data_IF_832974123111
#
_entry.id   IF_832974123111
#
_cell.length_a   1.000
_cell.length_b   1.000
_cell.length_c   1.000
_cell.angle_alpha   90.00
_cell.angle_beta   90.00
_cell.angle_gamma   90.00
#
_symmetry.space_group_name_H-M   'P 1'
#
loop_
_entity.id
_entity.type
_entity.pdbx_description
1 polymer ?
#
# COMPACT_ATOMS: atom_id res chain seq x y z
N UNK A 1 -24.68 -43.48 -34.95
CA UNK A 1 -26.30 -44.18 -35.27
C UNK A 1 -25.33 -45.63 -35.02
N UNK A 2 -26.34 -46.59 -34.97
CA UNK A 2 -26.05 -47.80 -34.07
C UNK A 2 -24.69 -48.82 -34.49
N UNK A 3 -23.52 -49.53 -33.98
CA UNK A 3 -23.52 -50.25 -32.81
C UNK A 3 -24.31 -51.39 -33.31
N UNK A 4 -23.48 -52.80 -32.50
CA UNK A 4 -23.64 -54.16 -32.81
C UNK A 4 -22.80 -55.03 -34.02
N UNK A 5 -22.09 -56.19 -33.87
CA UNK A 5 -22.21 -57.57 -32.73
C UNK A 5 -21.09 -58.36 -33.34
N UNK A 6 -20.53 -59.29 -32.72
CA UNK A 6 -20.39 -60.45 -31.31
C UNK A 6 -19.39 -61.09 -31.60
N UNK A 7 -18.87 -61.40 -30.55
CA UNK A 7 -18.71 -62.65 -29.94
C UNK A 7 -17.60 -63.58 -30.78
N UNK A 8 -16.87 -64.92 -30.15
CA UNK A 8 -16.06 -65.36 -28.69
C UNK A 8 -15.72 -65.90 -27.97
N UNK A 9 -15.49 -66.86 -26.87
CA UNK A 9 -14.47 -67.64 -25.89
C UNK A 9 -13.13 -67.62 -25.86
N UNK A 10 -12.31 -67.89 -25.01
CA UNK A 10 -13.21 -69.11 -23.93
C UNK A 10 -12.67 -68.65 -22.37
N UNK A 11 -12.37 -69.17 -21.23
CA UNK A 11 -11.98 -69.23 -20.19
C UNK A 11 -11.13 -70.12 -19.22
N UNK A 12 -10.58 -70.23 -18.55
CA UNK A 12 -11.50 -70.85 -16.77
C UNK A 12 -10.87 -69.38 -15.86
N UNK A 13 -11.66 -69.53 -14.58
CA UNK A 13 -12.34 -69.69 -13.91
C UNK A 13 -11.53 -71.09 -12.54
N UNK A 14 -11.27 -71.02 -11.66
CA UNK A 14 -12.26 -70.55 -10.92
C UNK A 14 -11.39 -68.95 -9.58
N UNK A 15 -11.72 -68.66 -8.58
CA UNK A 15 -12.42 -69.59 -7.18
C UNK A 15 -13.59 -68.09 -6.36
N UNK A 16 -13.31 -68.73 -4.61
CA UNK A 16 -13.75 -67.56 -3.85
C UNK A 16 -13.43 -68.37 -2.46
N UNK A 17 -13.41 -66.67 -0.89
CA UNK A 17 -14.55 -67.26 -0.29
C UNK A 17 -14.47 -66.12 0.69
N UNK A 18 -15.85 -66.03 1.23
CA UNK A 18 -16.03 -64.88 2.35
C UNK A 18 -16.73 -65.57 3.58
N UNK A 19 -17.32 -64.70 4.42
CA UNK A 19 -17.60 -63.51 5.16
C UNK A 19 -17.88 -64.25 6.74
N UNK A 20 -17.29 -62.81 7.72
CA UNK A 20 -18.03 -62.81 9.23
C UNK A 20 -18.62 -61.50 9.34
N UNK A 21 -19.10 -61.29 10.47
CA UNK A 21 -19.80 -60.20 10.69
C UNK A 21 -19.28 -59.58 12.26
N UNK A 22 -19.57 -57.91 12.58
CA UNK A 22 -19.55 -57.34 13.59
C UNK A 22 -19.90 -57.73 14.91
N UNK A 23 -19.21 -57.09 15.90
CA UNK A 23 -20.07 -55.76 16.47
C UNK A 23 -19.16 -54.71 16.86
N UNK A 24 -19.77 -53.63 16.95
CA UNK A 24 -19.53 -52.16 17.87
C UNK A 24 -17.77 -51.90 18.74
N UNK A 25 -17.26 -50.62 18.79
CA UNK A 25 -17.70 -50.07 18.86
C UNK A 25 -16.56 -48.40 18.75
N UNK A 26 -17.26 -47.27 19.14
CA UNK A 26 -15.89 -46.04 19.20
C UNK A 26 -15.36 -45.39 17.91
N UNK A 27 -15.16 -44.31 17.48
CA UNK A 27 -14.41 -44.01 16.05
C UNK A 27 -13.32 -42.83 16.57
N UNK A 28 -12.50 -42.30 15.77
CA UNK A 28 -11.54 -41.70 15.84
C UNK A 28 -12.27 -40.13 15.41
N UNK A 29 -11.25 -39.32 16.07
CA UNK A 29 -10.92 -37.89 15.75
C UNK A 29 -10.52 -37.63 14.19
N UNK A 30 -11.38 -37.00 13.15
CA UNK A 30 -10.62 -37.01 11.82
C UNK A 30 -9.64 -35.57 12.06
N UNK A 31 -8.48 -36.27 11.83
CA UNK A 31 -7.28 -34.92 12.19
C UNK A 31 -7.02 -34.22 10.37
N UNK A 32 -7.19 -33.26 10.48
CA UNK A 32 -6.99 -31.77 9.51
C UNK A 32 -5.87 -32.09 8.57
N UNK A 33 -5.64 -32.01 7.52
CA UNK A 33 -4.92 -31.95 6.95
C UNK A 33 -3.56 -31.09 6.90
N UNK A 34 -2.23 -31.58 7.50
CA UNK A 34 -1.13 -30.51 7.51
C UNK A 34 -1.02 -29.99 6.34
N UNK A 35 -0.65 -28.30 6.31
CA UNK A 35 -0.31 -27.22 5.56
C UNK A 35 0.97 -27.69 4.98
N UNK A 36 1.54 -27.84 3.76
CA UNK A 36 2.58 -27.91 3.12
C UNK A 36 3.83 -26.69 3.92
N UNK A 37 4.42 -27.08 4.76
CA UNK A 37 5.82 -26.11 5.01
C UNK A 37 6.71 -25.91 4.00
N UNK A 38 6.58 -24.95 3.31
CA UNK A 38 8.02 -24.61 2.67
C UNK A 38 8.45 -23.74 2.49
N UNK A 39 9.88 -23.45 3.21
CA UNK A 39 10.41 -21.75 3.78
C UNK A 39 10.30 -20.67 3.37
N UNK A 40 8.87 -20.12 4.23
CA UNK A 40 8.18 -19.40 5.12
C UNK A 40 8.57 -19.08 6.09
N UNK A 41 9.55 -19.96 6.80
CA UNK A 41 9.96 -20.30 8.23
C UNK A 41 10.78 -18.72 8.92
N UNK A 42 11.01 -17.58 8.14
CA UNK A 42 12.02 -16.19 8.23
C UNK A 42 10.82 -15.12 8.27
N UNK A 43 10.44 -14.74 9.54
CA UNK A 43 10.34 -13.53 9.66
C UNK A 43 8.99 -12.83 9.81
N UNK A 44 7.99 -13.21 9.51
CA UNK A 44 6.98 -12.18 9.92
C UNK A 44 7.24 -11.95 11.47
N UNK A 45 7.71 -10.70 11.94
CA UNK A 45 8.32 -10.40 13.53
C UNK A 45 6.58 -10.72 14.86
N UNK A 46 7.67 -11.83 15.70
CA UNK A 46 6.74 -11.71 16.74
C UNK A 46 6.21 -10.32 17.20
N UNK A 47 6.27 -9.53 16.85
CA UNK A 47 6.04 -7.54 17.15
C UNK A 47 5.05 -7.60 16.04
N UNK A 48 4.69 -7.91 15.21
CA UNK A 48 3.71 -7.84 13.66
C UNK A 48 2.81 -8.97 14.33
N UNK A 49 3.45 -10.19 14.96
CA UNK A 49 2.27 -10.96 15.04
C UNK A 49 1.41 -11.13 16.37
N UNK A 50 2.02 -9.70 17.47
CA UNK A 50 1.06 -9.25 18.63
C UNK A 50 0.50 -8.16 18.20
N UNK A 51 1.14 -7.36 17.32
CA UNK A 51 0.42 -6.19 17.07
C UNK A 51 -0.89 -6.99 16.34
N UNK A 52 -0.59 -7.94 15.39
CA UNK A 52 -2.14 -8.76 15.20
C UNK A 52 -3.11 -9.37 16.33
N UNK A 53 -2.34 -10.12 16.74
CA UNK A 53 -2.95 -11.04 18.54
C UNK A 53 -3.60 -9.72 19.32
N UNK A 54 -3.00 -8.68 19.19
CA UNK A 54 -3.92 -7.80 19.74
C UNK A 54 -4.70 -6.73 19.00
N UNK A 55 -5.13 -6.79 17.85
CA UNK A 55 -5.99 -6.03 17.37
C UNK A 55 -7.11 -6.89 16.63
N UNK A 56 -6.90 -8.29 16.79
CA UNK A 56 -7.83 -9.58 16.50
C UNK A 56 -7.45 -10.35 15.51
N UNK A 57 -8.30 -12.03 15.62
CA UNK A 57 -7.19 -13.09 14.91
C UNK A 57 -8.18 -12.76 13.66
N UNK A 58 -9.15 -12.16 13.28
CA UNK A 58 -10.37 -11.82 12.41
C UNK A 58 -9.48 -10.57 11.35
N UNK A 59 -8.32 -10.43 11.27
CA UNK A 59 -7.05 -9.62 10.82
C UNK A 59 -7.00 -9.37 9.22
N UNK A 60 -7.89 -10.11 8.48
CA UNK A 60 -8.43 -9.57 7.19
C UNK A 60 -9.58 -8.64 7.25
N UNK A 61 -10.07 -7.90 8.20
CA UNK A 61 -11.04 -7.15 8.28
C UNK A 61 -10.60 -5.98 9.34
N UNK A 62 -9.78 -6.19 9.84
CA UNK A 62 -9.09 -4.92 10.71
C UNK A 62 -9.26 -3.37 9.62
N UNK A 63 -9.26 -3.13 8.39
CA UNK A 63 -9.21 -2.33 7.39
C UNK A 63 -10.80 -2.22 6.39
N UNK A 64 -11.72 -2.85 7.09
CA UNK A 64 -12.99 -2.95 6.79
C UNK A 64 -14.01 -2.94 7.98
N UNK A 65 -14.43 -1.62 8.36
CA UNK A 65 -15.08 -1.11 9.68
C UNK A 65 -16.56 -2.29 9.82
N UNK A 66 -16.99 -2.53 8.51
CA UNK A 66 -18.32 -3.62 9.00
C UNK A 66 -18.19 -4.75 9.66
N UNK A 67 -17.03 -5.47 10.04
CA UNK A 67 -16.37 -6.61 10.29
C UNK A 67 -15.35 -6.69 11.45
N UNK A 68 -14.72 -5.50 11.88
CA UNK A 68 -14.25 -4.91 13.34
C UNK A 68 -15.34 -5.73 14.52
N UNK A 69 -14.98 -6.33 15.79
CA UNK A 69 -15.74 -6.62 16.59
C UNK A 69 -16.06 -5.60 17.45
N UNK A 70 -16.64 -5.10 18.17
CA UNK A 70 -17.32 -4.17 19.07
C UNK A 70 -16.09 -3.62 19.92
N UNK A 71 -15.84 -4.73 20.55
CA UNK A 71 -14.33 -4.51 21.21
C UNK A 71 -13.06 -3.96 20.22
N UNK A 72 -12.96 -4.59 19.56
CA UNK A 72 -11.95 -4.11 18.56
C UNK A 72 -12.47 -2.58 18.43
N UNK A 73 -13.37 -1.95 17.79
CA UNK A 73 -14.15 -0.66 17.58
C UNK A 73 -13.35 0.02 18.64
N UNK A 74 -13.99 -0.18 20.21
CA UNK A 74 -13.85 0.27 21.71
C UNK A 74 -12.04 0.26 21.50
N UNK A 75 -11.26 -0.47 21.59
CA UNK A 75 -9.86 -0.63 21.49
C UNK A 75 -9.29 0.37 20.26
N UNK A 76 -9.71 0.86 19.43
CA UNK A 76 -9.41 1.46 18.08
C UNK A 76 -10.07 3.22 19.15
N UNK A 77 -10.93 3.48 19.78
CA UNK A 77 -11.52 4.74 19.96
C UNK A 77 -10.38 4.86 20.99
N UNK A 78 -10.58 4.27 22.05
CA UNK A 78 -9.19 3.98 23.61
C UNK A 78 -8.07 4.36 22.31
N UNK A 79 -7.07 4.13 21.89
CA UNK A 79 -6.26 4.38 21.00
C UNK A 79 -6.16 5.47 21.17
N UNK A 80 -6.76 5.80 19.83
CA UNK A 80 -7.42 7.32 19.01
C UNK A 80 -7.05 8.38 20.49
N UNK A 81 -8.18 8.26 21.53
CA UNK A 81 -8.21 9.32 22.42
C UNK A 81 -7.24 9.44 23.18
N UNK A 82 -6.29 8.46 23.79
CA UNK A 82 -5.10 8.59 24.26
C UNK A 82 -4.02 9.20 23.04
N UNK A 83 -4.02 8.79 21.76
CA UNK A 83 -3.02 9.56 21.06
C UNK A 83 -3.55 11.03 21.30
N UNK A 84 -4.84 11.10 21.08
CA UNK A 84 -5.17 12.99 20.80
C UNK A 84 -4.92 13.93 22.43
N UNK A 85 -5.21 12.78 23.23
CA UNK A 85 -4.72 13.54 24.79
C UNK A 85 -3.15 14.36 24.71
N UNK A 86 -2.35 13.60 23.92
CA UNK A 86 -1.10 13.93 23.51
C UNK A 86 -0.81 15.51 23.22
N UNK A 87 0.38 16.33 23.57
CA UNK A 87 0.66 17.53 22.99
C UNK A 87 1.32 17.61 21.53
N UNK A 88 1.75 16.17 20.92
CA UNK A 88 2.32 15.98 19.84
C UNK A 88 1.38 14.97 18.97
N UNK A 89 -0.12 14.74 19.30
CA UNK A 89 -1.50 14.22 18.46
C UNK A 89 -1.28 14.71 16.71
N UNK A 90 -0.59 16.31 16.58
CA UNK A 90 -1.02 16.94 15.57
C UNK A 90 0.66 17.30 14.91
N UNK A 91 0.68 17.20 13.66
CA UNK A 91 1.94 18.01 12.64
C UNK A 91 2.07 19.27 12.94
N UNK A 92 3.48 19.86 13.57
CA UNK A 92 3.20 21.34 13.50
C UNK A 92 4.29 21.44 11.66
N UNK A 93 2.86 21.77 11.00
CA UNK A 93 2.94 22.19 9.68
C UNK A 93 3.73 23.34 9.19
N UNK A 94 4.75 23.32 8.89
CA UNK A 94 5.63 24.59 8.19
C UNK A 94 5.71 25.02 6.65
N UNK A 95 5.14 23.71 6.29
CA UNK A 95 4.74 23.98 4.77
C UNK A 95 2.83 25.02 4.16
N UNK A 96 3.20 25.28 2.92
CA UNK A 96 1.78 25.87 2.76
C UNK A 96 0.44 24.83 3.01
N UNK A 97 -0.55 25.34 2.56
CA UNK A 97 -1.57 24.76 2.17
C UNK A 97 -1.64 24.61 0.62
N UNK A 98 -1.39 23.29 0.78
CA UNK A 98 -1.73 22.48 -0.61
C UNK A 98 -3.14 22.94 -1.73
N UNK A 99 -3.32 23.68 -2.58
CA UNK A 99 -4.05 23.59 -3.30
C UNK A 99 -3.93 23.33 -4.35
N UNK A 100 -5.08 22.43 -5.11
CA UNK A 100 -4.58 21.77 -6.41
C UNK A 100 -5.17 22.38 -7.76
N UNK A 101 -5.63 23.14 -7.63
CA UNK A 101 -5.26 24.69 -8.40
C UNK A 101 -4.11 25.73 -8.10
N UNK A 102 -3.67 25.37 -7.57
CA UNK A 102 -2.01 26.15 -7.35
C UNK A 102 -1.12 26.08 -8.36
N UNK A 103 -1.05 24.72 -8.56
CA UNK A 103 -0.09 24.39 -10.09
C UNK A 103 -0.64 24.59 -11.20
N UNK A 104 -0.35 26.11 -11.45
CA UNK A 104 -1.25 26.71 -12.62
C UNK A 104 -0.38 26.17 -13.96
N UNK A 105 0.59 25.35 -13.60
CA UNK A 105 1.23 24.28 -15.25
C UNK A 105 0.58 23.13 -15.42
N UNK A 106 -0.30 22.93 -16.81
CA UNK A 106 -0.89 21.83 -16.68
C UNK A 106 0.31 20.56 -16.79
N UNK A 107 -0.11 19.54 -15.96
CA UNK A 107 -1.60 18.91 -16.42
C UNK A 107 -2.44 19.32 -14.58
N UNK A 108 -3.21 19.79 -14.39
CA UNK A 108 -4.15 19.69 -12.94
C UNK A 108 -4.23 18.17 -12.58
N UNK A 109 -3.63 17.96 -11.26
CA UNK A 109 -3.60 17.02 -10.40
C UNK A 109 -4.98 16.13 -9.96
N UNK A 110 -5.51 16.97 -10.09
CA UNK A 110 -6.74 16.64 -9.52
C UNK A 110 -8.08 15.46 -9.84
N UNK A 111 -7.67 15.07 -11.39
CA UNK A 111 -8.27 14.09 -12.20
C UNK A 111 -7.47 12.77 -11.71
N UNK A 112 -6.35 12.89 -11.77
CA UNK A 112 -5.50 11.87 -10.97
C UNK A 112 -5.51 11.21 -9.91
N UNK A 113 -5.51 12.00 -8.74
CA UNK A 113 -6.02 11.54 -7.26
C UNK A 113 -7.34 10.98 -7.20
N UNK A 114 -8.49 11.76 -7.40
CA UNK A 114 -9.75 11.44 -7.92
C UNK A 114 -9.77 9.78 -8.81
N UNK A 115 -9.27 9.67 -9.63
CA UNK A 115 -9.15 8.68 -10.67
C UNK A 115 -8.09 7.22 -10.11
N UNK A 116 -7.02 7.27 -8.82
CA UNK A 116 -6.41 6.87 -8.04
C UNK A 116 -7.19 6.32 -6.78
N UNK A 117 -7.94 7.46 -6.36
CA UNK A 117 -8.70 7.02 -5.28
C UNK A 117 -9.57 5.80 -4.94
N UNK A 118 -10.72 6.54 -6.23
CA UNK A 118 -11.11 5.36 -7.24
C UNK A 118 -10.72 4.11 -7.48
N UNK A 119 -9.99 4.13 -8.43
CA UNK A 119 -9.05 2.16 -8.28
C UNK A 119 -8.60 2.11 -7.27
N UNK A 120 -7.58 2.54 -6.30
CA UNK A 120 -7.40 1.96 -5.26
C UNK A 120 -8.64 1.44 -4.04
N UNK A 121 -9.78 2.06 -4.24
CA UNK A 121 -10.91 1.24 -3.80
C UNK A 121 -11.52 -0.25 -4.96
N UNK A 122 -11.82 0.18 -6.38
CA UNK A 122 -12.17 -0.51 -7.22
C UNK A 122 -11.31 -2.19 -6.88
N UNK A 123 -10.43 -2.04 -6.61
CA UNK A 123 -9.47 -3.32 -6.25
C UNK A 123 -9.28 -4.07 -4.80
N UNK A 124 -10.61 -3.68 -3.96
CA UNK A 124 -10.83 -4.10 -2.90
C UNK A 124 -11.69 -5.19 -2.96
N UNK A 125 -11.83 -6.71 -2.06
CA UNK A 125 -12.74 -7.60 -1.83
C UNK A 125 -14.36 -7.28 -1.42
N UNK A 126 -14.25 -5.78 -0.83
CA UNK A 126 -15.82 -5.55 -0.66
C UNK A 126 -15.06 -3.77 -1.04
N UNK A 127 -15.11 -3.49 -2.25
CA UNK A 127 -15.39 -1.85 -2.37
C UNK A 127 -16.13 -1.64 -1.61
N UNK A 128 -16.35 0.17 -1.08
CA UNK A 128 -17.14 1.05 -0.97
C UNK A 128 -17.72 1.17 -2.03
N UNK A 129 -18.97 2.13 -1.85
CA UNK A 129 -19.58 2.76 -2.22
C UNK A 129 -19.19 3.77 -3.42
N UNK A 130 -19.65 3.70 -4.79
CA UNK A 130 -18.59 4.83 -5.58
C UNK A 130 -19.61 4.52 -6.87
N UNK A 131 -19.63 5.76 -7.41
CA UNK A 131 -19.98 5.83 -8.97
C UNK A 131 -19.18 4.58 -9.59
N UNK A 132 -20.15 4.26 -10.93
CA UNK A 132 -19.38 3.46 -12.12
C UNK A 132 -17.84 3.65 -12.63
N UNK A 133 -17.98 5.31 -12.90
CA UNK A 133 -17.02 6.24 -13.49
C UNK A 133 -16.90 6.83 -12.52
N UNK A 134 -14.97 7.31 -12.74
CA UNK A 134 -14.75 8.37 -11.16
C UNK A 134 -14.75 9.43 -11.85
N UNK A 135 -15.34 10.51 -11.12
CA UNK A 135 -15.87 12.02 -11.14
C UNK A 135 -14.31 12.59 -12.00
N UNK A 136 -14.40 13.06 -13.31
CA UNK A 136 -13.59 13.68 -14.11
C UNK A 136 -13.10 12.70 -14.97
N UNK A 137 -13.26 11.60 -15.42
CA UNK A 137 -13.26 10.73 -16.64
C UNK A 137 -14.73 10.58 -17.41
N UNK A 138 -14.37 10.02 -18.39
CA UNK A 138 -15.55 9.72 -19.47
C UNK A 138 -15.39 8.04 -19.65
N UNK A 139 -14.58 7.60 -18.95
CA UNK A 139 -14.31 6.33 -19.45
C UNK A 139 -13.72 5.62 -17.65
N UNK A 140 -13.94 4.04 -17.36
CA UNK A 140 -12.84 3.59 -16.27
C UNK A 140 -13.07 2.02 -16.82
N UNK A 141 -12.25 1.18 -17.03
CA UNK A 141 -12.53 0.15 -17.13
C UNK A 141 -11.30 -1.15 -16.84
N UNK A 142 -11.24 -1.82 -16.32
CA UNK A 142 -11.06 -3.19 -16.01
C UNK A 142 -10.18 -3.87 -17.30
N UNK A 143 -8.61 -3.62 -18.04
CA UNK A 143 -8.14 -4.46 -18.49
C UNK A 143 -7.38 -5.15 -18.40
N UNK A 144 -6.85 -5.49 -17.06
CA UNK A 144 -5.81 -7.06 -17.51
C UNK A 144 -6.18 -7.01 -15.60
N UNK A 145 -6.32 -8.05 -15.38
CA UNK A 145 -6.15 -8.85 -13.50
C UNK A 145 -5.18 -9.72 -13.86
N UNK A 146 -4.34 -9.58 -12.60
CA UNK A 146 -2.63 -10.12 -12.32
C UNK A 146 -3.37 -10.69 -10.59
N UNK A 147 -3.75 -12.32 -11.02
CA UNK A 147 -3.93 -12.82 -9.58
C UNK A 147 -3.02 -12.55 -8.40
N UNK A 148 -3.88 -12.89 -7.12
CA UNK A 148 -2.13 -13.15 -6.11
C UNK A 148 -1.81 -14.51 -6.02
N UNK A 149 -0.90 -14.84 -5.56
CA UNK A 149 0.09 -16.19 -5.99
C UNK A 149 -0.31 -16.42 -4.29
N UNK A 150 -0.60 -17.64 -4.42
CA UNK A 150 -0.88 -18.78 -3.17
C UNK A 150 0.25 -18.73 -1.65
N UNK A 151 1.51 -18.19 -1.91
CA UNK A 151 2.45 -17.66 -1.29
C UNK A 151 2.44 -15.99 -0.68
N UNK A 152 1.51 -15.09 -1.46
CA UNK A 152 1.54 -13.57 -1.32
C UNK A 152 2.82 -12.70 -2.47
N UNK A 153 3.63 -14.00 -2.48
CA UNK A 153 4.84 -13.57 -3.69
C UNK A 153 4.41 -12.13 -4.73
N UNK A 154 2.98 -12.84 -5.17
CA UNK A 154 2.70 -11.57 -5.64
C UNK A 154 1.37 -11.31 -5.48
N UNK A 155 0.95 -10.01 -4.99
CA UNK A 155 -0.46 -9.53 -4.61
C UNK A 155 -1.21 -8.92 -5.72
N UNK A 156 -2.60 -9.30 -5.37
CA UNK A 156 -3.32 -8.89 -6.53
C UNK A 156 -2.98 -7.64 -7.28
N UNK A 157 -2.98 -7.28 -8.49
CA UNK A 157 -2.85 -5.82 -8.85
C UNK A 157 -3.72 -6.11 -10.37
N UNK A 158 -4.66 -4.86 -10.67
CA UNK A 158 -5.34 -4.76 -11.50
C UNK A 158 -4.68 -3.53 -12.02
N UNK A 159 -5.04 -3.79 -13.53
CA UNK A 159 -4.68 -2.38 -14.59
C UNK A 159 -6.07 -2.32 -15.49
N UNK A 160 -6.32 -1.06 -15.03
CA UNK A 160 -7.48 -0.77 -15.78
C UNK A 160 -7.42 0.76 -17.19
N UNK A 161 -7.57 0.79 -17.63
CA UNK A 161 -7.68 2.21 -18.78
C UNK A 161 -9.00 3.07 -18.60
N UNK A 162 -8.75 4.83 -18.51
CA UNK A 162 -9.26 5.32 -18.28
C UNK A 162 -9.22 6.92 -19.63
N UNK A 163 -9.64 7.78 -19.29
CA UNK A 163 -9.89 8.72 -20.15
C UNK A 163 -10.28 9.95 -19.65
N UNK A 164 -9.41 10.91 -19.55
CA UNK A 164 -9.56 12.24 -18.62
C UNK A 164 -10.36 13.21 -19.31
N UNK A 165 -11.63 13.25 -18.75
CA UNK A 165 -12.52 14.20 -19.16
C UNK A 165 -12.51 15.76 -19.80
N UNK A 166 -11.66 16.43 -19.10
CA UNK A 166 -11.00 17.47 -19.91
C UNK A 166 -10.09 17.79 -20.16
N UNK A 167 -9.40 16.43 -21.12
CA UNK A 167 -8.49 16.70 -22.02
C UNK A 167 -8.12 15.86 -22.69
N UNK A 168 -9.29 14.30 -22.49
CA UNK A 168 -9.01 13.61 -23.72
C UNK A 168 -7.85 12.28 -23.55
N UNK A 169 -7.14 12.74 -22.10
CA UNK A 169 -5.80 12.31 -21.94
C UNK A 169 -6.08 10.37 -21.54
N UNK A 170 -5.81 9.72 -22.23
CA UNK A 170 -5.53 8.10 -21.90
C UNK A 170 -4.51 7.70 -20.71
N UNK A 171 -5.54 7.12 -19.81
CA UNK A 171 -4.52 6.76 -18.41
C UNK A 171 -4.46 5.23 -18.35
N UNK A 172 -3.59 4.41 -18.38
CA UNK A 172 -3.35 3.17 -18.04
C UNK A 172 -2.96 3.21 -16.12
N UNK A 173 -3.99 2.92 -15.76
CA UNK A 173 -3.77 2.83 -14.11
C UNK A 173 -3.53 1.41 -13.84
N UNK A 174 -1.87 1.31 -12.61
CA UNK A 174 -1.43 0.17 -12.18
C UNK A 174 -2.19 0.25 -10.48
N UNK A 175 -3.09 -0.64 -10.27
CA UNK A 175 -3.30 -0.67 -8.71
C UNK A 175 -2.73 -1.47 -8.43
N UNK A 176 -2.04 -1.84 -7.47
CA UNK A 176 -2.15 -2.91 -6.27
C UNK A 176 -2.44 -2.42 -4.86
N UNK A 177 -3.31 -3.98 -4.50
CA UNK A 177 -4.30 -4.30 -3.39
C UNK A 177 -2.78 -4.24 -2.34
N UNK A 178 -3.53 -3.93 -0.96
CA UNK A 178 -2.73 -3.89 -0.24
C UNK A 178 -3.08 -5.13 0.56
N UNK A 179 -3.58 -5.79 1.29
CA UNK A 179 -4.39 -7.11 1.28
C UNK A 179 -5.78 -7.88 0.95
N UNK A 180 -5.93 -8.89 0.97
CA UNK A 180 -6.99 -10.08 0.74
C UNK A 180 -7.26 -11.19 1.66
N UNK A 181 -6.20 -11.67 2.44
CA UNK A 181 -6.33 -12.50 3.13
C UNK A 181 -4.83 -12.94 3.86
N UNK A 182 -5.03 -13.42 4.91
CA UNK A 182 -3.74 -13.79 6.27
C UNK A 182 -2.43 -13.79 5.19
N UNK A 183 -2.52 -15.13 4.35
CA UNK A 183 -1.24 -14.84 3.92
C UNK A 183 -0.48 -13.90 3.04
N UNK A 184 -1.64 -12.52 2.77
CA UNK A 184 -1.17 -11.00 2.20
C UNK A 184 -0.29 -10.48 3.18
N UNK A 185 -0.83 -10.94 4.69
CA UNK A 185 -0.22 -9.95 5.66
C UNK A 185 0.65 -10.47 5.99
N UNK A 186 0.95 -12.05 6.01
CA UNK A 186 2.44 -12.43 6.47
C UNK A 186 3.60 -11.96 5.89
N UNK A 187 3.23 -11.41 4.82
CA UNK A 187 4.42 -10.69 4.02
C UNK A 187 4.66 -8.81 4.43
N UNK A 188 3.61 -8.57 4.65
CA UNK A 188 3.42 -6.99 5.81
C UNK A 188 4.03 -7.26 6.57
N UNK A 189 3.88 -8.13 7.83
CA UNK A 189 4.17 -8.10 9.01
C UNK A 189 5.71 -8.85 9.18
N UNK A 190 6.33 -9.17 8.03
CA UNK A 190 7.88 -9.24 7.96
C UNK A 190 8.33 -7.84 7.91
N UNK A 191 8.15 -7.06 8.88
CA UNK A 191 9.03 -5.89 9.37
C UNK A 191 10.62 -5.71 9.36
N UNK A 192 11.52 -6.66 8.78
CA UNK A 192 12.58 -6.67 8.45
C UNK A 192 13.26 -6.25 7.31
N UNK A 193 14.49 -5.30 7.48
CA UNK A 193 14.84 -5.05 6.38
C UNK A 193 15.55 -6.09 5.12
N UNK A 194 16.07 -5.77 3.99
CA UNK A 194 16.83 -6.04 3.04
C UNK A 194 17.28 -4.90 1.92
N UNK A 195 18.37 -5.44 1.49
CA UNK A 195 19.27 -4.45 0.53
C UNK A 195 18.63 -4.29 -0.95
N UNK A 196 18.04 -3.32 -1.89
CA UNK A 196 17.79 -3.04 -2.72
C UNK A 196 18.89 -3.31 -3.54
N UNK A 197 18.94 -4.53 -4.27
CA UNK A 197 20.02 -4.52 -5.55
C UNK A 197 19.31 -3.78 -6.42
N UNK A 198 20.35 -3.40 -7.45
CA UNK A 198 20.28 -2.87 -8.59
C UNK A 198 19.62 -3.16 -10.10
N UNK A 199 18.75 -4.84 -9.54
CA UNK A 199 17.95 -5.16 -10.52
C UNK A 199 16.39 -4.36 -10.05
N UNK A 200 16.25 -4.16 -9.12
CA UNK A 200 14.94 -2.73 -8.59
C UNK A 200 15.10 -1.66 -8.75
N UNK A 201 16.11 -0.83 -7.90
CA UNK A 201 16.70 0.41 -7.87
C UNK A 201 17.72 0.63 -8.86
N UNK A 202 17.98 1.38 -9.43
CA UNK A 202 18.85 1.45 -10.48
C UNK A 202 20.17 2.56 -9.87
N UNK A 203 20.92 1.85 -8.71
CA UNK A 203 21.72 3.09 -7.61
C UNK A 203 22.27 3.93 -8.14
N UNK A 204 22.85 3.47 -9.60
CA UNK A 204 23.64 4.79 -10.36
C UNK A 204 22.95 5.65 -11.15
N UNK A 205 21.53 5.88 -11.09
CA UNK A 205 21.22 7.15 -11.68
C UNK A 205 20.12 8.07 -10.24
N UNK A 206 20.47 7.06 -8.55
CA UNK A 206 20.32 7.81 -7.88
C UNK A 206 21.30 8.71 -7.11
N UNK A 207 22.66 8.20 -7.58
CA UNK A 207 24.17 8.87 -7.11
C UNK A 207 24.65 9.92 -8.18
N UNK A 208 24.49 11.04 -8.14
CA UNK A 208 24.90 12.09 -9.10
C UNK A 208 26.58 12.13 -8.96
N UNK A 209 27.01 11.64 -10.35
CA UNK A 209 28.58 11.48 -10.42
C UNK A 209 29.58 12.84 -9.64
N UNK A 210 30.29 12.38 -8.92
CA UNK A 210 31.19 13.16 -8.02
C UNK A 210 32.70 12.92 -9.31
N UNK A 211 32.50 13.20 -10.36
CA UNK A 211 33.55 13.47 -11.08
C UNK A 211 34.06 14.59 -11.08
N UNK A 212 34.91 14.62 -10.35
CA UNK A 212 35.91 16.11 -9.59
C UNK A 212 36.64 15.79 -8.57
N UNK A 213 36.37 15.10 -7.18
CA UNK A 213 36.27 15.15 -5.55
C UNK A 213 37.84 14.05 -5.35
N UNK A 214 38.67 14.97 -5.21
CA UNK A 214 39.73 13.74 -4.75
C UNK A 214 39.67 13.73 -3.60
N UNK A 215 38.43 13.70 -2.48
CA UNK A 215 37.92 12.50 -1.65
C UNK A 215 37.76 11.49 -1.55
N UNK A 216 37.99 10.55 -0.63
CA UNK A 216 38.34 9.17 -0.26
C UNK A 216 36.54 8.99 -0.43
N UNK A 217 35.81 8.07 -1.59
CA UNK A 217 34.46 8.01 -1.85
C UNK A 217 33.95 7.15 -0.55
N UNK A 218 33.28 7.89 0.48
CA UNK A 218 32.44 7.07 1.33
C UNK A 218 31.03 6.66 0.52
N UNK A 219 30.93 5.32 0.31
CA UNK A 219 30.06 5.03 -0.13
C UNK A 219 29.09 5.62 0.49
N UNK A 220 27.41 5.66 -0.29
CA UNK A 220 26.52 6.07 0.68
C UNK A 220 25.76 4.44 1.34
N UNK A 221 25.38 4.31 2.45
CA UNK A 221 25.00 3.18 3.26
C UNK A 221 24.30 2.44 2.36
N UNK A 222 24.26 1.16 2.01
CA UNK A 222 23.20 0.71 0.79
C UNK A 222 21.68 0.76 1.19
N UNK A 223 20.49 1.25 0.45
CA UNK A 223 19.28 1.34 0.31
C UNK A 223 18.84 -0.28 0.36
N UNK A 224 18.48 0.13 1.56
CA UNK A 224 17.29 -1.29 1.96
C UNK A 224 15.57 -0.81 2.07
N UNK A 225 15.09 -1.80 1.84
CA UNK A 225 13.64 -2.05 2.03
C UNK A 225 12.85 -2.87 3.06
N UNK A 226 11.75 -2.62 3.06
CA UNK A 226 10.89 -3.78 3.50
C UNK A 226 10.52 -4.97 3.35
N UNK A 227 11.47 -5.92 3.72
CA UNK A 227 11.68 -7.18 3.47
C UNK A 227 10.54 -7.95 2.09
N UNK A 228 9.62 -7.73 2.87
CA UNK A 228 7.95 -8.19 2.45
C UNK A 228 7.86 -7.49 1.17
N UNK A 229 7.55 -5.88 0.76
CA UNK A 229 7.51 -5.54 0.04
C UNK A 229 8.26 -5.53 -1.28
N UNK A 230 9.60 -5.43 -0.90
CA UNK A 230 10.47 -6.04 -1.62
C UNK A 230 10.22 -7.34 -2.28
N UNK A 231 10.52 -8.39 -1.61
CA UNK A 231 10.18 -9.43 -1.96
C UNK A 231 9.01 -9.53 -3.04
N UNK A 232 7.66 -9.24 -2.71
CA UNK A 232 6.27 -9.29 -3.80
C UNK A 232 6.56 -8.11 -4.68
N UNK A 233 7.24 -6.84 -4.72
CA UNK A 233 7.57 -6.07 -6.23
C UNK A 233 8.91 -6.81 -7.07
N UNK A 234 9.63 -7.74 -6.42
CA UNK A 234 10.49 -8.54 -7.16
C UNK A 234 9.32 -9.61 -8.06
N UNK A 235 8.66 -10.83 -7.64
CA UNK A 235 7.94 -11.35 -8.06
C UNK A 235 6.90 -10.21 -9.08
N UNK A 236 6.38 -9.05 -8.81
CA UNK A 236 5.22 -8.53 -9.87
C UNK A 236 5.87 -7.74 -10.71
N UNK A 237 6.77 -7.62 -10.87
CA UNK A 237 7.88 -6.53 -12.00
C UNK A 237 7.61 -7.11 -13.36
N UNK A 238 7.73 -8.36 -13.67
CA UNK A 238 7.75 -8.99 -15.09
C UNK A 238 6.05 -9.15 -15.35
N UNK A 239 5.16 -9.05 -14.70
CA UNK A 239 3.86 -9.47 -15.10
C UNK A 239 3.37 -8.27 -15.25
N UNK A 240 4.09 -7.01 -14.08
CA UNK A 240 3.39 -5.91 -14.29
C UNK A 240 3.73 -5.54 -16.11
N UNK A 241 5.05 -5.65 -16.58
CA UNK A 241 5.90 -5.20 -17.27
C UNK A 241 5.03 -5.57 -18.62
N UNK A 242 4.57 -6.67 -18.90
CA UNK A 242 4.11 -6.96 -19.74
C UNK A 242 2.62 -6.94 -19.90
N UNK A 243 1.83 -6.91 -18.72
CA UNK A 243 0.82 -5.98 -18.40
C UNK A 243 0.83 -4.97 -19.53
N UNK A 244 2.01 -3.82 -18.79
CA UNK A 244 1.70 -2.52 -19.57
C UNK A 244 1.45 -2.35 -20.62
N UNK A 245 3.09 -3.09 -21.19
CA UNK A 245 3.30 -2.98 -22.90
C UNK A 245 2.28 -3.55 -23.55
N UNK A 246 1.08 -4.53 -23.11
CA UNK A 246 0.15 -5.06 -24.14
C UNK A 246 -1.15 -3.58 -23.74
N UNK A 247 -0.98 -2.57 -22.56
CA UNK A 247 -2.13 -1.90 -22.37
C UNK A 247 -2.06 -0.48 -23.19
N UNK A 248 -0.44 -0.36 -22.84
CA UNK A 248 0.01 0.63 -24.12
C UNK A 248 0.23 0.57 -25.67
N UNK A 249 0.07 -0.89 -25.92
CA UNK A 249 0.57 -1.35 -27.44
C UNK A 249 -1.48 -0.95 -27.94
N UNK A 250 -2.23 -1.48 -26.86
CA UNK A 250 -3.93 -0.93 -27.28
C UNK A 250 -4.47 0.08 -26.84
N UNK A 251 -4.31 1.25 -26.70
CA UNK A 251 -4.16 2.38 -26.56
C UNK A 251 -4.92 2.73 -27.83
N UNK A 252 -6.16 3.65 -27.84
CA UNK A 252 -6.69 4.27 -29.40
C UNK A 252 -6.42 5.29 -29.17
N UNK A 253 -5.79 6.24 -28.37
CA UNK A 253 -5.94 7.68 -28.70
C UNK A 253 -4.82 8.01 -29.53
N UNK A 254 -4.18 9.19 -30.13
CA UNK A 254 -3.76 9.61 -30.95
C UNK A 254 -2.43 9.79 -30.18
N UNK A 255 -2.04 10.29 -28.97
CA UNK A 255 -0.94 10.45 -27.87
C UNK A 255 -0.86 9.20 -27.00
N UNK A 256 0.46 8.75 -26.69
CA UNK A 256 0.21 7.68 -25.84
C UNK A 256 -0.17 7.85 -24.66
N UNK A 257 -0.74 6.73 -23.79
CA UNK A 257 -1.19 6.79 -22.51
C UNK A 257 -0.44 7.24 -21.57
N UNK A 258 -0.58 7.56 -20.28
CA UNK A 258 0.32 8.08 -19.29
C UNK A 258 -0.43 6.83 -18.61
N UNK A 259 1.33 6.72 -17.78
CA UNK A 259 1.13 5.32 -16.88
C UNK A 259 0.96 6.01 -15.14
N UNK A 260 -0.28 5.71 -14.19
CA UNK A 260 -0.92 5.84 -13.21
C UNK A 260 -0.01 4.93 -11.67
N UNK A 261 0.56 4.53 -11.40
CA UNK A 261 0.91 3.78 -10.22
C UNK A 261 -0.08 3.98 -8.94
N UNK A 262 -0.68 3.31 -8.21
CA UNK A 262 -1.78 3.36 -7.17
C UNK A 262 -1.38 2.78 -5.90
N UNK A 263 -2.35 2.50 -5.16
CA UNK A 263 -2.18 2.01 -3.93
C UNK A 263 -2.77 2.88 -2.80
N UNK A 264 -3.32 1.46 -1.57
CA UNK A 264 -3.81 2.00 -0.77
C UNK A 264 -2.68 1.25 0.56
N UNK A 265 -2.19 2.00 1.73
CA UNK A 265 -1.57 0.81 2.50
C UNK A 265 -0.57 0.10 2.14
N UNK A 266 -0.14 -0.77 2.52
CA UNK A 266 1.06 -1.67 2.13
C UNK A 266 0.55 -1.74 0.20
N UNK A 267 -0.46 -1.72 -0.41
CA UNK A 267 -0.28 -1.54 -1.76
C UNK A 267 0.08 -0.47 -2.39
N UNK A 268 -0.01 0.62 -1.16
CA UNK A 268 0.84 2.18 -2.04
C UNK A 268 2.09 1.93 -1.56
N UNK A 269 2.67 1.36 -1.23
CA UNK A 269 3.99 0.65 -0.52
C UNK A 269 4.85 0.26 -1.85
N UNK A 270 4.42 -0.43 -2.19
CA UNK A 270 4.27 -2.07 -3.27
C UNK A 270 4.36 -0.87 -4.71
N UNK A 271 2.98 -0.35 -4.59
CA UNK A 271 2.86 0.62 -5.56
C UNK A 271 4.05 1.93 -6.49
N UNK A 272 4.56 2.50 -4.80
CA UNK A 272 6.07 3.15 -4.66
C UNK A 272 6.88 2.32 -5.29
N UNK A 273 7.48 1.22 -4.45
CA UNK A 273 8.63 0.97 -5.02
C UNK A 273 8.35 -0.09 -6.69
N UNK A 274 7.27 -0.06 -7.40
CA UNK A 274 6.98 -0.56 -8.38
C UNK A 274 7.26 0.66 -9.28
N UNK A 275 6.40 2.08 -8.93
CA UNK A 275 6.98 3.08 -9.63
C UNK A 275 8.45 3.87 -9.81
N UNK A 276 9.19 3.59 -8.88
CA UNK A 276 10.54 3.91 -8.23
C UNK A 276 11.07 2.66 -9.62
N UNK A 277 11.41 1.25 -9.29
CA UNK A 277 11.22 0.50 -10.17
C UNK A 277 11.46 0.93 -12.05
N UNK A 278 10.05 1.53 -11.93
CA UNK A 278 10.04 1.27 -13.87
C UNK A 278 10.52 3.03 -14.10
N UNK A 279 11.13 4.11 -12.98
CA UNK A 279 11.64 5.04 -13.66
C UNK A 279 13.08 4.86 -13.50
N UNK A 280 13.86 4.26 -12.45
CA UNK A 280 14.84 3.90 -12.80
C UNK A 280 15.48 3.23 -13.54
N UNK A 281 14.80 2.46 -13.94
CA UNK A 281 15.37 1.17 -14.63
C UNK A 281 14.63 1.01 -15.99
N UNK A 282 14.03 2.48 -16.45
CA UNK A 282 13.34 2.57 -17.66
C UNK A 282 14.50 2.26 -19.27
N UNK A 283 15.62 2.27 -18.96
CA UNK A 283 15.92 1.52 -20.13
C UNK A 283 15.65 0.18 -20.38
N UNK A 284 15.38 -0.31 -19.76
CA UNK A 284 14.85 -2.22 -19.52
C UNK A 284 13.36 -2.24 -20.65
N UNK A 285 12.58 -1.35 -20.55
CA UNK A 285 11.55 -1.28 -21.29
C UNK A 285 11.61 -0.27 -22.20
N UNK A 286 12.06 -0.56 -23.65
CA UNK A 286 11.70 0.44 -24.29
C UNK A 286 10.34 0.97 -24.78
N UNK A 287 9.20 0.05 -24.78
CA UNK A 287 7.61 0.58 -24.60
C UNK A 287 7.57 2.00 -23.50
N UNK A 288 8.79 2.15 -22.78
CA UNK A 288 8.16 3.43 -21.83
C UNK A 288 9.03 4.50 -22.04
N UNK A 289 10.23 4.66 -23.04
CA UNK A 289 11.50 5.14 -23.65
C UNK A 289 11.70 4.98 -24.87
N UNK A 290 11.07 4.67 -26.24
CA UNK A 290 11.57 4.23 -27.11
C UNK A 290 12.51 5.22 -27.76
N UNK A 291 13.43 4.88 -28.97
CA UNK A 291 14.39 5.38 -29.90
C UNK A 291 13.71 6.77 -29.79
N UNK A 292 14.70 7.25 -30.53
CA UNK A 292 14.26 9.07 -30.91
C UNK A 292 14.23 9.06 -32.45
N UNK A 293 14.33 7.91 -33.16
CA UNK A 293 14.11 7.81 -34.59
C UNK A 293 12.51 7.62 -34.39
N UNK A 294 12.10 7.35 -33.89
CA UNK A 294 10.74 6.46 -34.25
C UNK A 294 9.83 7.71 -33.84
N UNK A 295 9.47 8.61 -35.41
CA UNK A 295 8.90 9.79 -35.64
C UNK A 295 7.27 9.93 -34.41
N UNK A 296 7.60 10.34 -33.32
CA UNK A 296 5.94 10.36 -32.74
C UNK A 296 6.30 9.77 -31.19
N UNK A 297 6.84 8.65 -31.45
CA UNK A 297 7.36 7.86 -30.45
C UNK A 297 7.64 8.87 -28.63
N UNK A 298 6.21 9.84 -28.28
CA UNK A 298 6.46 10.14 -26.66
C UNK A 298 7.18 9.26 -25.72
N UNK A 299 7.86 9.75 -25.26
CA UNK A 299 8.28 9.12 -23.44
C UNK A 299 6.51 8.83 -23.05
N UNK A 300 6.81 8.14 -22.10
CA UNK A 300 5.47 8.08 -21.48
C UNK A 300 5.81 8.34 -20.30
N UNK A 301 4.81 9.87 -19.61
CA UNK A 301 4.90 10.00 -18.48
C UNK A 301 4.47 9.17 -17.56
N UNK A 302 5.05 8.99 -16.73
CA UNK A 302 5.12 7.45 -15.27
C UNK A 302 4.78 8.76 -14.02
N UNK A 303 3.79 7.90 -13.24
CA UNK A 303 2.77 8.71 -12.45
C UNK A 303 2.58 8.18 -11.30
N UNK A 304 3.25 8.69 -9.97
CA UNK A 304 2.18 7.49 -8.61
C UNK A 304 1.29 8.76 -8.17
N UNK A 305 0.70 8.13 -7.26
CA UNK A 305 -0.48 8.43 -6.20
C UNK A 305 -0.69 7.68 -5.32
N UNK A 306 -0.47 7.43 -3.88
CA UNK A 306 -1.03 6.59 -3.09
C UNK A 306 -1.35 7.20 -1.78
N UNK A 307 -2.18 6.23 -0.88
CA UNK A 307 -2.93 6.59 0.09
C UNK A 307 -2.60 5.86 1.51
N UNK A 308 -2.32 6.21 2.34
CA UNK A 308 -2.05 6.14 3.81
C UNK A 308 -0.86 5.11 3.71
N UNK A 309 0.17 5.20 2.48
CA UNK A 309 1.20 4.27 2.16
C UNK A 309 1.88 3.98 3.56
N UNK A 310 2.64 2.60 4.05
CA UNK A 310 3.52 2.49 4.47
C UNK A 310 4.83 2.80 4.37
N UNK A 311 5.69 3.60 5.18
CA UNK A 311 7.24 3.42 4.97
C UNK A 311 7.72 2.07 4.65
N UNK A 312 8.57 3.01 3.42
CA UNK A 312 9.18 1.40 2.27
C UNK A 312 10.40 1.35 2.14
N UNK A 313 11.63 2.36 2.89
CA UNK A 313 12.81 2.50 2.20
C UNK A 313 13.66 2.83 3.25
N UNK A 314 14.80 2.37 3.58
CA UNK A 314 15.87 2.72 4.29
C UNK A 314 16.70 4.36 4.31
N UNK A 315 16.16 4.92 3.42
CA UNK A 315 16.61 6.06 3.05
C UNK A 315 15.77 7.39 2.07
N UNK A 316 15.42 8.02 2.25
CA UNK A 316 14.29 8.89 1.41
C UNK A 316 14.91 9.82 0.11
N UNK A 317 14.61 8.61 -1.32
CA UNK A 317 15.02 8.59 -2.28
C UNK A 317 13.92 9.51 -3.38
N UNK A 318 12.90 10.07 -2.83
CA UNK A 318 12.05 10.58 -3.59
C UNK A 318 12.50 12.11 -4.42
N UNK A 319 13.86 12.98 -3.58
CA UNK A 319 13.98 14.02 -4.81
C UNK A 319 14.85 13.35 -5.86
N UNK A 320 15.37 12.20 -5.67
CA UNK A 320 16.56 11.45 -6.95
C UNK A 320 15.39 10.77 -7.70
N UNK A 321 14.10 10.27 -6.92
CA UNK A 321 13.28 9.89 -8.15
C UNK A 321 12.60 11.11 -9.00
N UNK A 322 12.56 12.03 -8.49
CA UNK A 322 11.48 13.47 -9.23
C UNK A 322 12.92 13.94 -9.93
N UNK A 323 14.01 14.63 -9.46
CA UNK A 323 15.34 14.08 -10.73
C UNK A 323 15.33 13.46 -11.65
N UNK A 324 15.13 12.34 -11.69
CA UNK A 324 14.95 11.25 -12.78
C UNK A 324 13.95 11.27 -13.61
N UNK A 325 12.74 11.40 -12.91
CA UNK A 325 11.53 12.31 -13.70
C UNK A 325 11.33 13.49 -15.07
N UNK A 326 12.72 14.45 -14.00
CA UNK A 326 12.80 15.75 -14.69
C UNK A 326 13.59 15.56 -15.64
N UNK A 327 14.72 14.75 -15.93
CA UNK A 327 15.22 14.29 -17.02
C UNK A 327 14.63 13.72 -18.30
N UNK A 328 13.65 12.82 -17.47
CA UNK A 328 13.02 12.08 -18.48
C UNK A 328 12.33 13.28 -19.70
N UNK A 329 11.53 14.22 -18.54
CA UNK A 329 10.46 15.09 -19.14
C UNK A 329 10.79 16.30 -20.68
N UNK A 330 12.02 16.00 -20.93
CA UNK A 330 12.60 16.91 -21.65
C UNK A 330 11.49 17.60 -22.85
N UNK A 331 11.55 18.34 -23.75
CA UNK A 331 11.20 18.58 -24.19
C UNK A 331 9.39 19.21 -25.32
N UNK A 332 8.91 19.05 -24.01
CA UNK A 332 7.04 18.67 -23.65
C UNK A 332 6.50 17.77 -23.11
N UNK A 333 7.06 17.16 -22.48
CA UNK A 333 6.07 16.18 -21.77
C UNK A 333 5.55 17.00 -20.59
N UNK A 334 4.09 16.76 -20.40
CA UNK A 334 3.50 16.90 -19.05
C UNK A 334 4.44 16.13 -17.47
N UNK A 335 4.35 17.26 -16.85
CA UNK A 335 5.26 16.79 -15.80
C UNK A 335 4.28 15.76 -14.69
N UNK A 336 5.06 14.94 -14.42
CA UNK A 336 5.30 13.81 -13.57
C UNK A 336 4.69 13.87 -12.30
N UNK A 337 3.67 13.40 -11.46
CA UNK A 337 3.36 13.46 -10.21
C UNK A 337 3.56 12.33 -9.71
N UNK A 338 3.88 12.40 -8.41
CA UNK A 338 4.77 11.59 -7.37
C UNK A 338 4.09 11.92 -5.79
N UNK A 339 3.11 11.15 -5.67
CA UNK A 339 2.43 12.06 -4.43
C UNK A 339 2.16 10.93 -3.50
N UNK A 340 2.65 10.96 -2.26
CA UNK A 340 1.90 10.01 -0.83
C UNK A 340 0.87 10.86 -0.65
N UNK A 341 -0.27 10.35 -0.10
CA UNK A 341 -1.65 11.67 0.21
C UNK A 341 -2.21 10.58 1.87
N UNK A 342 -1.69 11.23 2.66
CA UNK A 342 -2.19 10.88 3.88
C UNK A 342 -3.28 11.71 4.81
N UNK A 343 -3.57 11.08 5.76
CA UNK A 343 -4.45 12.05 7.08
C UNK A 343 -3.61 12.07 8.32
N UNK A 344 -3.90 13.42 9.04
CA UNK A 344 -3.46 13.63 10.15
C UNK A 344 -4.01 12.69 11.44
N UNK A 345 -3.86 12.18 11.83
CA UNK A 345 -3.80 10.98 12.65
C UNK A 345 -3.50 9.18 12.00
N UNK A 346 -3.33 9.37 10.65
CA UNK A 346 -2.94 8.04 10.50
C UNK A 346 -1.95 7.50 10.61
N UNK A 347 -2.00 6.54 12.10
CA UNK A 347 -0.52 5.63 11.86
C UNK A 347 -0.14 4.66 11.00
N UNK A 348 -0.07 4.41 10.40
CA UNK A 348 0.69 4.01 8.87
C UNK A 348 1.70 4.27 7.85
N UNK A 349 1.25 5.66 8.10
CA UNK A 349 2.55 6.64 7.25
C UNK A 349 3.97 6.19 8.14
N UNK A 350 3.88 5.84 9.23
CA UNK A 350 4.94 5.88 10.65
C UNK A 350 5.20 4.47 11.08
N UNK A 351 4.50 3.39 10.11
CA UNK A 351 4.47 2.05 11.23
C UNK A 351 5.64 1.02 10.34
N UNK A 352 6.76 1.49 11.20
CA UNK A 352 7.85 0.45 11.48
C UNK A 352 8.16 -0.38 12.30
N UNK A 353 8.61 -0.66 12.47
CA UNK A 353 9.06 -2.07 13.66
C UNK A 353 9.04 -1.51 15.22
N UNK A 354 9.25 -0.18 15.73
CA UNK A 354 9.63 0.67 16.47
C UNK A 354 8.26 1.00 16.63
N UNK A 355 7.93 1.96 15.85
CA UNK A 355 6.32 2.50 16.04
C UNK A 355 4.86 1.47 16.30
N UNK A 356 5.58 0.05 15.64
CA UNK A 356 4.43 -1.05 15.60
C UNK A 356 4.80 -1.52 17.52
N UNK A 357 5.77 -1.40 17.84
CA UNK A 357 6.34 -1.69 19.16
C UNK A 357 5.69 -0.30 19.91
N UNK A 358 6.02 0.88 19.84
CA UNK A 358 5.28 1.84 20.73
C UNK A 358 3.98 1.71 20.78
N UNK A 359 2.93 1.40 19.61
CA UNK A 359 1.73 1.30 19.70
C UNK A 359 0.70 0.42 20.67
N UNK A 360 1.22 -0.93 20.18
CA UNK A 360 1.53 -2.10 21.30
C UNK A 360 1.33 -1.81 22.83
N UNK A 361 2.72 -1.62 23.16
CA UNK A 361 2.79 -0.91 23.66
C UNK A 361 1.32 0.25 24.99
N UNK A 362 0.98 1.32 24.12
CA UNK A 362 -0.01 2.03 24.81
C UNK A 362 -1.12 0.93 24.82
N UNK A 363 -1.64 0.52 23.84
CA UNK A 363 -2.52 -1.09 23.90
C UNK A 363 -2.81 -1.46 25.15
N UNK A 364 -1.56 -1.95 25.24
CA UNK A 364 -1.67 -2.64 26.52
C UNK A 364 -2.04 -1.76 28.12
N UNK A 365 -1.09 -0.77 28.06
CA UNK A 365 -1.42 -0.12 28.74
C UNK A 365 -3.17 -0.02 29.50
N UNK A 366 -3.65 0.46 28.54
CA UNK A 366 -5.18 0.97 28.85
C UNK A 366 -5.51 -0.09 29.26
N UNK A 367 -5.56 -1.58 28.65
CA UNK A 367 -6.16 -2.86 29.28
C UNK A 367 -5.68 -3.31 30.42
N UNK A 368 -4.97 -2.87 30.99
CA UNK A 368 -4.43 -3.36 32.47
C UNK A 368 -4.04 -2.10 33.20
N UNK A 369 -4.99 -0.55 33.04
CA UNK A 369 -5.32 -0.11 33.77
C UNK A 369 -6.67 -0.09 33.92
N UNK A 370 -7.75 -0.97 33.25
CA UNK A 370 -9.32 -1.29 33.32
C UNK A 370 -9.43 -2.46 33.97
N UNK A 371 -8.63 -3.73 34.62
CA UNK A 371 -8.77 -4.44 35.38
C UNK A 371 -7.98 -4.45 36.92
N UNK A 372 -7.49 -3.07 37.07
CA UNK A 372 -6.75 -2.95 38.19
C UNK A 372 -7.85 -2.59 39.23
N UNK A 373 -9.01 -3.50 39.69
CA UNK A 373 -9.70 -2.86 40.31
C UNK A 373 -10.04 -4.53 41.86
N UNK A 374 -8.77 -4.50 41.60
CA UNK A 374 -8.59 -5.88 42.55
C UNK A 374 -6.81 -5.28 43.42
N UNK A 375 -7.15 -5.02 45.08
CA UNK A 375 -6.14 -4.89 45.60
C UNK A 375 -4.55 -4.44 45.53
N UNK A 376 -4.03 -2.86 45.42
CA UNK A 376 -2.93 -2.96 46.67
C UNK A 376 -3.02 -1.44 47.01
N UNK A 377 -2.19 -1.56 47.63
CA UNK A 377 -2.22 -0.37 48.67
C UNK A 377 -1.32 0.64 48.58
N UNK A 378 -1.84 1.84 49.32
CA UNK A 378 -0.95 2.74 48.92
C UNK A 378 0.62 3.02 49.03
N UNK A 379 0.89 3.60 48.05
CA UNK A 379 1.98 4.36 48.16
C UNK A 379 1.61 5.85 47.32
N UNK A 380 2.78 6.88 48.21
CA UNK A 380 2.47 8.27 47.69
C UNK A 380 3.31 8.19 46.33
N UNK A 381 2.68 7.82 45.01
CA UNK A 381 3.37 8.46 43.96
C UNK A 381 3.46 9.71 43.90
N UNK A 382 4.73 10.69 44.05
CA UNK A 382 5.16 11.86 43.48
C UNK A 382 4.23 12.04 42.35
N UNK A 383 4.07 13.40 42.03
CA UNK A 383 3.64 13.96 41.22
C UNK A 383 4.26 14.77 39.93
N UNK A 384 5.07 13.61 39.60
CA UNK A 384 6.40 13.77 38.07
C UNK A 384 4.72 13.86 36.74
N UNK A 385 5.08 14.90 35.82
CA UNK A 385 4.35 15.18 34.84
C UNK A 385 4.48 13.92 34.06
N UNK A 386 3.42 13.07 34.34
CA UNK A 386 3.55 11.45 33.02
C UNK A 386 3.59 12.10 31.50
N UNK A 387 4.19 12.43 31.23
CA UNK A 387 4.26 12.71 29.60
C UNK A 387 4.86 11.33 29.50
N UNK A 388 4.11 10.74 28.44
CA UNK A 388 4.59 9.03 27.78
C UNK A 388 5.99 9.50 27.55
N UNK A 389 6.37 8.37 26.97
CA UNK A 389 7.72 8.19 26.04
C UNK A 389 7.62 9.41 24.63
N UNK A 390 8.25 9.51 24.71
CA UNK A 390 8.44 10.08 23.09
C UNK A 390 8.70 9.11 22.35
N UNK A 391 7.14 9.13 20.97
CA UNK A 391 7.38 8.89 19.97
C UNK A 391 8.83 7.97 19.48
N UNK A 392 9.15 6.90 18.86
CA UNK A 392 10.56 6.50 18.13
C UNK A 392 10.77 6.93 16.96
N UNK A 393 12.12 7.54 16.21
CA UNK A 393 12.26 8.12 15.31
C UNK A 393 12.33 7.60 14.18
N UNK A 394 11.55 8.25 13.41
CA UNK A 394 11.42 7.14 11.92
C UNK A 394 12.71 6.96 11.37
N UNK A 395 12.37 5.38 10.99
CA UNK A 395 13.77 4.54 10.83
C UNK A 395 13.54 3.98 9.41
N UNK A 396 12.27 4.37 8.75
CA UNK A 396 11.73 4.17 7.42
C UNK A 396 11.14 4.96 6.81
N UNK A 397 11.73 5.37 5.70
CA UNK A 397 11.41 6.26 4.66
C UNK A 397 9.62 5.83 3.73
N UNK A 398 8.83 7.09 3.75
CA UNK A 398 7.98 6.57 2.51
C UNK A 398 8.46 7.13 1.27
N UNK A 399 7.59 7.27 0.11
CA UNK A 399 8.09 7.39 -1.46
C UNK A 399 6.94 8.28 -2.21
N UNK A 400 7.39 9.22 -2.23
CA UNK A 400 6.07 10.57 -3.10
C UNK A 400 6.17 11.31 -1.91
N UNK A 401 6.08 12.65 -2.58
CA UNK A 401 5.19 13.97 -1.94
C UNK A 401 4.52 14.16 -1.16
N UNK A 402 4.56 14.41 0.15
CA UNK A 402 3.63 14.19 0.99
C UNK A 402 2.44 15.26 1.15
N UNK A 403 1.17 14.90 1.28
CA UNK A 403 0.13 15.60 1.23
C UNK A 403 -0.72 14.89 2.26
N UNK A 404 -0.81 15.98 3.44
CA UNK A 404 -1.85 15.66 4.01
C UNK A 404 -3.12 16.08 4.65
N UNK A 405 -3.97 15.67 4.24
CA UNK A 405 -4.97 15.92 5.07
C UNK A 405 -5.28 16.39 6.64
N UNK A 406 -6.12 17.26 6.72
CA UNK A 406 -5.83 17.75 7.72
C UNK A 406 -7.41 18.57 8.38
N UNK A 407 -7.96 18.12 9.28
CA UNK A 407 -9.62 19.39 10.08
C UNK A 407 -8.93 19.81 10.71
N UNK A 408 -9.63 21.10 10.19
CA UNK A 408 -9.12 22.44 11.15
C UNK A 408 -9.94 22.51 12.35
N UNK A 409 -11.60 22.32 11.84
CA UNK A 409 -12.49 22.45 12.78
C UNK A 409 -13.02 21.28 13.54
N UNK A 410 -12.11 21.17 14.56
CA UNK A 410 -12.04 19.39 15.35
C UNK A 410 -13.42 19.40 16.16
N UNK A 411 -14.15 20.67 16.46
CA UNK A 411 -15.15 20.34 17.16
C UNK A 411 -16.55 21.17 17.03
N UNK A 412 -16.72 21.99 15.97
CA UNK A 412 -17.86 22.39 14.88
C UNK A 412 -18.41 20.87 14.15
N UNK A 413 -19.79 21.28 13.80
CA UNK A 413 -20.73 20.57 12.78
C UNK A 413 -20.36 20.72 11.91
N UNK A 414 -19.82 21.57 11.01
CA UNK A 414 -19.02 21.74 9.40
C UNK A 414 -17.57 21.85 9.35
N UNK A 415 -16.77 20.44 8.26
CA UNK A 415 -15.69 20.52 8.67
C UNK A 415 -14.74 21.25 7.53
N UNK A 416 -13.43 22.20 8.57
CA UNK A 416 -13.11 22.94 7.66
C UNK A 416 -11.49 21.92 6.98
N UNK A 417 -11.78 20.90 6.20
CA UNK A 417 -10.87 20.01 5.92
C UNK A 417 -10.16 20.58 4.75
N UNK A 418 -8.73 20.61 4.92
CA UNK A 418 -7.96 21.12 3.98
C UNK A 418 -6.49 20.42 3.52
N UNK A 419 -5.75 20.27 2.60
CA UNK A 419 -4.35 19.79 2.01
C UNK A 419 -3.41 20.27 2.65
N UNK A 420 -2.24 20.16 3.27
CA UNK A 420 -0.74 20.55 3.21
C UNK A 420 0.33 19.65 2.83
N UNK A 421 1.08 20.50 2.04
CA UNK A 421 2.26 19.66 2.09
C UNK A 421 3.31 20.07 3.26
N UNK A 422 4.09 18.57 3.21
CA UNK A 422 4.38 18.63 4.76
C UNK A 422 6.09 17.76 4.15
N UNK A 423 6.93 17.94 4.71
CA UNK A 423 7.74 17.47 4.82
C UNK A 423 8.34 16.05 6.05
N UNK A 424 8.76 15.22 5.69
CA UNK A 424 9.09 14.18 6.56
C UNK A 424 9.72 13.65 7.99
N UNK A 425 10.56 14.89 7.77
CA UNK A 425 10.63 15.19 9.34
C UNK A 425 10.12 16.09 10.01
N UNK A 426 8.28 16.80 9.59
CA UNK A 426 7.62 17.13 10.33
C UNK A 426 6.73 16.17 10.89
N UNK A 427 6.89 14.95 10.89
CA UNK A 427 6.21 13.39 11.19
C UNK A 427 7.13 12.74 12.53
N UNK A 428 7.97 13.40 12.77
CA UNK A 428 9.35 12.98 13.36
C UNK A 428 8.60 13.44 15.34
N UNK A 429 8.47 12.43 15.96
CA UNK A 429 8.17 12.73 17.65
C UNK A 429 6.42 12.59 17.35
N UNK A 430 5.65 12.60 16.49
CA UNK A 430 4.62 13.26 16.16
C UNK A 430 3.88 11.80 16.36
N UNK A 431 2.60 11.81 17.40
CA UNK A 431 1.86 10.65 18.05
C UNK A 431 0.79 10.16 16.97
N UNK A 432 0.62 10.01 15.82
CA UNK A 432 -0.30 9.00 15.46
C UNK A 432 -0.96 7.34 15.58
N UNK A 433 -2.04 8.15 15.83
CA UNK A 433 -2.79 6.41 16.71
C UNK A 433 -4.32 6.30 16.40
N UNK A 434 -4.64 7.39 15.29
CA UNK A 434 -6.06 6.76 14.72
C UNK A 434 -6.10 6.17 13.27
N UNK A 435 -6.16 4.80 13.77
CA UNK A 435 -6.40 3.81 12.79
C UNK A 435 -7.62 4.08 11.85
N UNK A 436 -8.87 4.85 12.49
CA UNK A 436 -10.37 4.92 12.03
C UNK A 436 -10.43 5.82 10.86
N UNK A 437 -8.73 6.84 10.51
CA UNK A 437 -8.76 8.15 9.76
C UNK A 437 -8.02 6.71 8.06
N UNK A 438 -7.70 5.38 8.30
CA UNK A 438 -6.62 5.18 7.77
C UNK A 438 -7.15 4.65 6.45
N UNK A 439 -8.56 3.69 6.62
CA UNK A 439 -9.76 3.22 5.03
C UNK A 439 -9.61 4.17 4.16
N UNK A 440 -9.60 2.85 2.89
CA UNK A 440 -9.75 4.12 1.80
C UNK A 440 -10.98 4.88 1.51
N UNK A 441 -12.27 4.34 2.11
CA UNK A 441 -13.44 5.55 2.10
C UNK A 441 -12.88 6.52 2.61
N UNK A 442 -12.44 6.80 3.17
CA UNK A 442 -12.21 8.04 4.63
C UNK A 442 -11.23 9.00 3.65
N UNK A 443 -10.25 8.24 2.45
CA UNK A 443 -9.30 8.77 1.58
C UNK A 443 -9.89 9.60 0.72
N UNK A 444 -11.34 8.33 -0.20
CA UNK A 444 -12.49 8.86 -0.90
C UNK A 444 -12.76 10.22 -0.72
N UNK A 445 -13.54 10.14 0.65
CA UNK A 445 -14.19 11.25 1.27
C UNK A 445 -13.55 12.93 1.13
N UNK A 446 -12.59 12.49 1.74
CA UNK A 446 -11.72 13.43 1.88
C UNK A 446 -11.02 14.18 0.42
N UNK A 447 -11.00 13.60 -0.60
CA UNK A 447 -10.73 13.53 -1.74
C UNK A 447 -11.68 14.19 -2.36
N UNK A 448 -12.74 13.88 -2.16
CA UNK A 448 -14.32 14.49 -2.66
C UNK A 448 -14.49 15.87 -2.30
N UNK A 449 -14.40 16.10 -1.15
CA UNK A 449 -14.14 16.95 0.11
C UNK A 449 -13.57 18.26 -0.42
N UNK A 450 -12.19 18.25 -0.66
CA UNK A 450 -11.43 19.37 -1.21
C UNK A 450 -11.60 20.03 -2.70
N UNK A 451 -11.70 18.90 -3.02
CA UNK A 451 -12.20 18.98 -4.66
C UNK A 451 -13.67 20.05 -5.29
N UNK A 452 -14.83 19.23 -4.13
CA UNK A 452 -15.73 20.19 -4.14
C UNK A 452 -15.39 21.61 -3.61
N UNK A 453 -14.65 22.19 -2.32
CA UNK A 453 -14.28 23.14 -2.28
C UNK A 453 -13.45 23.96 -3.55
N UNK A 454 -12.58 23.08 -4.26
CA UNK A 454 -11.58 24.36 -5.14
C UNK A 454 -12.79 24.17 -6.24
N UNK A 455 -13.98 23.67 -6.27
CA UNK A 455 -15.07 24.64 -7.34
C UNK A 455 -15.83 25.17 -6.58
N UNK A 456 -15.99 25.78 -5.43
CA UNK A 456 -17.29 27.05 -5.23
C UNK A 456 -16.55 27.93 -5.20
#
# INVERSE_FOLDING_TARGET
MNLRKHFHRAVPVLTHSAPVVRPFAQGPSASRPSTPSADNSFGASTTGRELLEYLGEDSEDLFEPESLSEADHERLQDLKGLGESWRNSRVDVRGGEWRWASLHSPPSVAPFIHLASHASNAIRPKPSPAPDIPPGTSSFQLIKHIDSSALGVVKATSLYRATITSTGEEVVVVVVRACGGIGDWVIDGNMGMAAVEGDIIDMSVLSPNTEGSDQPQRHPPPLEAHRGFLHTVRGSISKVASALEAAIRTAAGPQRPRVLFVGHSAGGAMAGLLFAHFVTCVRRYPFLDPPSEERGSGKISLNCVTFGALPAVSQNITPCIESCLTARSGGGSPPSIFIAIIIEGDPCIRLDMAYAIFLVQHLRSLHTSGSANAQQQQQPQTQRQNSPAPPPPLTMHALGKMAMFRNLNLYGAERDIRMYGIEENELEGVAFMDFTVHFMWRHMELVSEVIRQENS
#
